data_IF_013133155730
#
_entry.id   IF_013133155730
#
_cell.length_a   1.000
_cell.length_b   1.000
_cell.length_c   1.000
_cell.angle_alpha   90.00
_cell.angle_beta   90.00
_cell.angle_gamma   90.00
#
_symmetry.space_group_name_H-M   'P 1'
#
loop_
_entity.id
_entity.type
_entity.pdbx_description
1 polymer ?
#
# COMPACT_ATOMS: atom_id res chain seq x y z
N UNK A 1 -4.79 -15.41 9.12
CA UNK A 1 -4.85 -14.15 9.59
C UNK A 1 -5.48 -12.75 8.26
N UNK A 2 -6.29 -12.19 8.84
CA UNK A 2 -6.79 -11.05 7.71
C UNK A 2 -6.12 -9.97 7.74
N UNK A 3 -6.26 -9.36 6.41
CA UNK A 3 -5.39 -8.10 6.56
C UNK A 3 -6.07 -7.09 6.79
N UNK A 4 -5.73 -5.95 7.51
CA UNK A 4 -6.22 -4.88 7.81
C UNK A 4 -6.77 -3.64 7.02
N UNK A 5 -7.80 -3.82 6.30
CA UNK A 5 -8.04 -2.74 5.34
C UNK A 5 -8.19 -1.01 5.40
N UNK A 6 -7.59 -0.77 4.98
CA UNK A 6 -6.97 0.59 5.03
C UNK A 6 -7.91 1.50 3.93
N UNK A 7 -8.64 2.57 5.15
CA UNK A 7 -9.26 3.52 4.26
C UNK A 7 -8.68 4.75 2.70
N UNK A 8 -9.14 4.46 1.62
CA UNK A 8 -8.90 5.69 0.68
C UNK A 8 -9.21 6.78 0.96
N UNK A 9 -8.56 7.77 1.07
CA UNK A 9 -9.00 9.62 1.73
C UNK A 9 -8.76 10.18 -0.02
N UNK A 10 -9.79 10.69 -0.01
CA UNK A 10 -9.79 11.78 -1.55
C UNK A 10 -9.50 13.18 -1.16
N UNK A 11 -7.87 13.01 -2.09
CA UNK A 11 -7.88 14.27 -2.02
C UNK A 11 -8.79 15.54 -2.47
N UNK A 12 -8.61 16.98 -1.64
CA UNK A 12 -9.44 17.54 -2.83
C UNK A 12 -8.95 18.81 -2.71
N UNK A 13 -8.99 20.08 -3.97
CA UNK A 13 -8.38 21.16 -3.90
C UNK A 13 -8.45 22.87 -2.67
N UNK A 14 -9.29 22.16 -2.06
CA UNK A 14 -9.60 23.23 -0.75
C UNK A 14 -9.06 22.47 0.55
N UNK A 15 -8.12 21.37 0.40
CA UNK A 15 -7.15 20.85 1.73
C UNK A 15 -8.28 19.94 1.97
N UNK A 16 -7.23 18.81 2.65
CA UNK A 16 -7.86 17.79 3.11
C UNK A 16 -6.62 17.46 4.51
N UNK A 17 -6.94 16.76 5.33
CA UNK A 17 -6.04 16.36 6.52
C UNK A 17 -5.74 15.10 6.17
N UNK A 18 -4.69 14.44 6.12
CA UNK A 18 -5.03 13.23 5.97
C UNK A 18 -4.57 12.33 7.35
N UNK A 19 -5.54 11.37 7.37
CA UNK A 19 -5.37 9.82 8.71
C UNK A 19 -3.99 9.14 8.62
N UNK A 20 -3.98 8.55 8.98
CA UNK A 20 -2.44 7.81 9.10
C UNK A 20 -2.81 6.70 10.03
N UNK A 21 -2.55 5.06 9.79
CA UNK A 21 -2.75 4.53 10.27
C UNK A 21 -1.06 3.73 10.82
N UNK A 22 -1.06 2.86 12.02
CA UNK A 22 -0.33 2.33 12.28
C UNK A 22 -0.02 1.05 11.31
N UNK A 23 1.43 0.70 10.38
CA UNK A 23 1.49 -0.34 9.73
C UNK A 23 1.15 -1.83 10.92
N UNK A 24 1.08 -2.74 10.23
CA UNK A 24 0.43 -3.84 11.03
C UNK A 24 1.00 -5.06 10.29
N UNK A 25 1.65 -6.31 11.42
CA UNK A 25 2.07 -7.30 10.98
C UNK A 25 1.31 -7.97 10.01
N UNK A 26 -0.25 -7.88 10.84
CA UNK A 26 -0.96 -8.43 9.85
C UNK A 26 -1.22 -8.03 8.39
N UNK A 27 -0.53 -7.09 8.01
CA UNK A 27 -0.62 -6.10 6.40
C UNK A 27 -1.74 -5.66 6.36
N UNK A 28 -1.32 -5.07 4.95
CA UNK A 28 -2.80 -4.24 4.63
C UNK A 28 -3.60 -4.38 3.32
N UNK A 29 -4.90 -4.38 3.33
CA UNK A 29 -5.09 -4.40 2.00
C UNK A 29 -5.83 -2.93 1.59
N UNK A 30 -5.88 -2.36 0.38
CA UNK A 30 -6.38 -1.23 -0.48
C UNK A 30 -6.90 -1.34 -1.71
N UNK A 31 -8.43 -0.85 -1.47
CA UNK A 31 -9.40 -0.89 -2.47
C UNK A 31 -8.40 -0.41 -3.62
N UNK A 32 -8.22 -0.43 -4.73
CA UNK A 32 -7.71 -0.09 -5.86
C UNK A 32 -8.15 -0.47 -7.16
N UNK A 33 -9.78 -0.23 -7.32
CA UNK A 33 -10.75 -0.55 -8.42
C UNK A 33 -10.00 0.21 -10.02
N UNK A 34 -9.66 1.49 -9.70
CA UNK A 34 -9.41 2.82 -10.60
C UNK A 34 -7.74 2.66 -11.24
N UNK A 35 -6.95 1.99 -10.32
CA UNK A 35 -5.65 2.80 -10.47
C UNK A 35 -5.62 3.90 -9.88
N UNK A 36 -5.87 4.75 -9.37
CA UNK A 36 -5.70 5.80 -8.57
C UNK A 36 -5.31 5.94 -7.26
N UNK A 37 -5.01 4.91 -6.71
CA UNK A 37 -4.80 5.12 -5.32
C UNK A 37 -3.26 4.73 -4.84
N UNK A 38 -2.46 5.80 -4.17
CA UNK A 38 -1.03 5.55 -4.28
C UNK A 38 -0.87 5.68 -2.35
N UNK A 39 0.31 5.04 -1.78
CA UNK A 39 0.74 4.99 -0.58
C UNK A 39 1.39 6.39 -0.15
N UNK A 40 1.15 6.66 1.30
CA UNK A 40 1.92 7.93 2.20
C UNK A 40 2.98 6.62 3.18
N UNK A 41 3.91 6.60 3.22
CA UNK A 41 4.48 5.39 4.04
C UNK A 41 5.60 6.64 5.24
N UNK A 42 5.37 6.62 6.21
CA UNK A 42 6.33 7.78 7.05
C UNK A 42 7.05 6.22 7.94
N UNK A 43 7.82 6.43 8.33
CA UNK A 43 9.14 5.53 9.22
C UNK A 43 9.94 6.53 10.12
N UNK A 44 9.24 6.48 10.83
CA UNK A 44 9.57 7.02 12.36
C UNK A 44 10.54 6.11 13.69
N UNK A 45 11.01 4.75 13.07
CA UNK A 45 11.57 4.06 13.53
C UNK A 45 13.35 4.18 13.11
N UNK A 46 14.16 3.41 14.10
CA UNK A 46 15.22 3.38 14.10
C UNK A 46 16.19 2.97 12.70
N UNK A 47 15.10 1.86 12.40
CA UNK A 47 15.52 0.95 11.42
C UNK A 47 14.58 0.72 10.33
N UNK A 48 15.53 0.52 8.73
CA UNK A 48 14.76 0.43 7.66
C UNK A 48 14.02 -0.97 7.61
N UNK A 49 12.63 -0.19 6.92
CA UNK A 49 11.73 -1.22 6.70
C UNK A 49 11.43 -1.28 5.03
N UNK A 50 11.06 -1.99 4.95
CA UNK A 50 10.59 -2.71 3.83
C UNK A 50 9.21 -2.89 3.28
N UNK A 51 8.16 -2.07 2.48
CA UNK A 51 6.91 -2.49 2.30
C UNK A 51 7.03 -3.14 0.71
N UNK A 52 6.15 -4.08 1.19
CA UNK A 52 6.25 -4.94 0.02
C UNK A 52 4.25 -4.85 -0.44
N UNK A 53 4.71 -4.75 -2.00
CA UNK A 53 3.60 -4.84 -3.19
C UNK A 53 3.30 -5.99 -3.44
N UNK A 54 2.19 -7.16 -3.05
CA UNK A 54 1.97 -8.05 -3.73
C UNK A 54 1.53 -8.23 -4.97
N UNK A 55 2.33 -8.96 -5.96
CA UNK A 55 1.60 -8.95 -7.68
C UNK A 55 0.76 -9.81 -7.37
N UNK A 56 -0.94 -9.78 -8.04
CA UNK A 56 -1.64 -10.45 -8.24
C UNK A 56 -1.71 -10.77 -9.96
N UNK A 57 -0.16 -10.53 -10.67
CA UNK A 57 -0.42 -11.02 -11.64
C UNK A 57 0.75 -12.20 -12.02
N UNK A 58 -0.86 -13.26 -13.10
CA UNK A 58 -0.51 -14.59 -13.15
C UNK A 58 -0.48 -14.58 -14.52
N UNK A 59 0.51 -15.45 -15.27
CA UNK A 59 0.86 -15.79 -16.57
C UNK A 59 1.10 -17.47 -16.93
N UNK A 60 0.60 -17.77 -17.41
CA UNK A 60 0.90 -19.20 -18.22
C UNK A 60 1.34 -20.39 -16.56
N UNK A 61 0.69 -19.62 -15.57
CA UNK A 61 1.62 -20.58 -14.51
C UNK A 61 2.54 -19.64 -13.69
N UNK A 62 2.87 -18.14 -13.95
CA UNK A 62 4.05 -17.74 -13.42
C UNK A 62 3.56 -16.49 -13.07
N UNK A 63 3.96 -16.27 -11.66
CA UNK A 63 3.63 -15.19 -11.20
C UNK A 63 4.62 -14.12 -10.81
N UNK A 64 3.84 -13.07 -11.65
CA UNK A 64 4.83 -11.42 -11.75
C UNK A 64 5.83 -11.38 -10.22
N UNK A 65 6.72 -10.65 -10.46
CA UNK A 65 7.42 -10.55 -9.02
C UNK A 65 6.86 -9.53 -7.89
N UNK A 66 6.62 -9.78 -6.80
CA UNK A 66 6.29 -8.63 -6.10
C UNK A 66 7.29 -7.31 -6.28
N UNK A 67 6.93 -6.20 -5.72
CA UNK A 67 7.47 -4.74 -5.80
C UNK A 67 7.81 -4.40 -4.16
N UNK A 68 9.26 -4.32 -4.16
CA UNK A 68 9.64 -3.86 -2.80
C UNK A 68 10.23 -2.67 -2.53
N UNK A 69 9.69 -1.97 -2.06
CA UNK A 69 10.31 -0.55 -1.31
C UNK A 69 10.95 -0.41 -0.30
N UNK A 70 12.18 0.29 0.29
CA UNK A 70 12.79 0.23 1.03
C UNK A 70 12.37 1.86 1.96
N UNK A 71 12.05 1.84 2.95
CA UNK A 71 11.90 3.07 3.25
C UNK A 71 13.07 3.35 4.94
N UNK A 72 13.76 4.11 4.29
CA UNK A 72 14.86 3.95 5.60
C UNK A 72 14.32 4.79 6.61
N UNK A 73 15.02 4.75 7.81
CA UNK A 73 14.60 5.47 9.13
C UNK A 73 14.82 6.59 8.85
N UNK A 74 13.83 7.44 9.68
CA UNK A 74 13.59 9.02 9.55
C UNK A 74 12.72 9.03 8.02
N UNK A 75 12.32 8.49 7.34
CA UNK A 75 12.32 8.50 6.26
C UNK A 75 10.85 8.67 5.73
N UNK A 76 10.32 9.88 4.90
CA UNK A 76 9.28 8.91 3.99
C UNK A 76 8.85 8.96 2.74
N UNK A 77 8.05 8.01 2.19
CA UNK A 77 7.80 7.45 0.90
C UNK A 77 6.94 7.92 0.37
N UNK A 78 6.22 8.50 -1.21
CA UNK A 78 4.96 8.14 -2.16
C UNK A 78 5.65 6.81 -2.35
N UNK A 79 4.07 5.97 -2.70
CA UNK A 79 4.19 4.71 -3.41
C UNK A 79 3.53 4.66 -4.18
N UNK A 80 3.05 4.30 -5.65
CA UNK A 80 2.17 4.51 -6.60
C UNK A 80 2.31 4.88 -7.80
N UNK A 81 1.12 5.29 -8.49
CA UNK A 81 0.30 4.33 -8.07
C UNK A 81 0.30 2.94 -8.97
N UNK A 82 -0.68 2.46 -8.65
CA UNK A 82 -0.57 0.15 -8.59
C UNK A 82 -1.68 0.05 -9.95
N UNK A 83 -1.16 -0.33 -11.04
CA UNK A 83 -1.39 -0.84 -11.88
C UNK A 83 -2.62 -2.11 -11.86
N UNK A 84 -4.11 -1.99 -11.68
CA UNK A 84 -4.93 -2.84 -11.36
C UNK A 84 -4.42 -4.53 -11.82
N UNK A 85 -4.61 -4.42 -13.30
CA UNK A 85 -3.82 -5.90 -14.01
C UNK A 85 -2.82 -6.59 -13.59
N UNK A 86 -2.10 -5.70 -12.32
CA UNK A 86 -0.62 -6.46 -12.29
C UNK A 86 -0.65 -6.65 -10.86
N UNK A 87 -1.05 -5.57 -9.78
CA UNK A 87 -1.44 -5.47 -8.53
C UNK A 87 -2.35 -6.02 -7.90
N UNK A 88 -3.80 -5.92 -8.26
CA UNK A 88 -5.01 -6.70 -7.81
C UNK A 88 -4.92 -8.13 -7.32
N UNK A 89 -5.61 -8.09 -6.12
CA UNK A 89 -5.28 -9.85 -5.91
C UNK A 89 -7.03 -10.19 -7.06
N UNK A 90 -6.79 -11.89 -7.57
CA UNK A 90 -7.77 -12.27 -8.09
C UNK A 90 -8.40 -13.20 -7.74
N UNK A 91 -8.42 -13.44 -5.86
CA UNK A 91 -8.78 -14.10 -5.06
C UNK A 91 -9.87 -13.06 -4.05
N UNK A 92 -9.47 -14.04 -2.99
CA UNK A 92 -10.78 -13.35 -1.77
C UNK A 92 -10.66 -11.66 -1.47
N UNK A 93 -9.27 -11.19 -2.40
CA UNK A 93 -8.93 -9.78 -2.52
C UNK A 93 -8.94 -8.86 -3.86
N UNK A 94 -10.12 -9.47 -4.90
CA UNK A 94 -10.37 -9.01 -6.08
C UNK A 94 -10.55 -7.07 -6.17
N UNK A 95 -10.02 -6.85 -6.70
CA UNK A 95 -9.79 -5.40 -6.80
C UNK A 95 -9.51 -4.87 -5.55
N UNK A 96 -8.56 -5.40 -4.51
CA UNK A 96 -7.45 -4.81 -3.78
C UNK A 96 -6.30 -5.17 -3.87
N UNK A 97 -5.10 -4.40 -3.31
CA UNK A 97 -3.90 -4.59 -3.53
C UNK A 97 -3.63 -4.74 -1.91
N UNK A 98 -2.91 -6.05 -2.08
CA UNK A 98 -1.67 -6.39 -0.67
C UNK A 98 -0.52 -5.68 -0.06
N UNK A 99 -0.73 -5.59 0.74
CA UNK A 99 0.28 -4.54 1.27
C UNK A 99 1.40 -5.11 2.71
N UNK A 100 2.12 -5.87 2.43
CA UNK A 100 3.12 -6.35 3.63
C UNK A 100 4.27 -5.68 4.05
N UNK A 101 4.70 -6.00 5.04
CA UNK A 101 5.76 -4.63 5.72
C UNK A 101 6.71 -6.11 6.13
N UNK A 102 8.40 -5.63 5.94
CA UNK A 102 9.14 -6.55 6.88
C UNK A 102 9.27 -6.18 8.08
N UNK A 103 9.95 -7.05 8.60
CA UNK A 103 10.26 -7.68 10.44
C UNK A 103 8.73 -6.58 10.87
N UNK A 104 9.08 -6.29 12.16
CA UNK A 104 8.54 -5.46 12.87
C UNK A 104 8.02 -4.16 12.79
N UNK A 105 6.83 -3.79 12.17
CA UNK A 105 6.34 -2.47 11.48
C UNK A 105 6.17 -1.32 12.83
N UNK A 106 7.00 -1.88 13.68
CA UNK A 106 6.81 -0.20 14.72
C UNK A 106 7.26 1.04 14.38
N UNK A 107 6.57 1.78 14.52
CA UNK A 107 6.90 3.35 14.04
C UNK A 107 7.08 3.55 13.09
N UNK A 108 5.59 2.90 11.89
CA UNK A 108 5.70 2.83 10.73
C UNK A 108 4.33 3.21 10.34
N UNK A 109 3.99 4.40 9.59
CA UNK A 109 2.75 4.82 9.11
C UNK A 109 2.75 4.82 8.08
N UNK A 110 1.20 4.81 7.64
CA UNK A 110 0.84 4.52 6.56
C UNK A 110 -0.63 5.19 6.17
N UNK A 111 -1.04 5.54 4.98
CA UNK A 111 -2.12 5.92 4.13
C UNK A 111 -2.21 5.96 3.18
N UNK A 112 -3.53 5.61 2.78
CA UNK A 112 -3.95 5.28 1.16
C UNK A 112 -4.44 6.61 0.85
N UNK A 113 -4.13 7.11 -0.45
CA UNK A 113 -4.36 8.39 -0.98
C UNK A 113 -4.85 7.90 -2.27
N UNK A 114 -6.23 8.71 -2.75
CA UNK A 114 -6.91 8.50 -4.13
C UNK A 114 -6.94 9.93 -4.54
N UNK A 115 -6.39 10.05 -5.43
CA UNK A 115 -5.87 10.84 -6.58
C UNK A 115 -7.72 10.98 -7.16
N UNK A 116 -7.93 12.60 -6.97
CA UNK A 116 -9.91 13.06 -7.64
C UNK A 116 -9.72 13.14 -8.88
N UNK A 117 -10.75 13.22 -9.36
CA UNK A 117 -11.16 12.72 -10.72
C UNK A 117 -10.46 12.39 -11.56
N UNK A 118 -10.18 12.54 -12.79
CA UNK A 118 -10.41 11.84 -13.97
C UNK A 118 -9.87 11.12 -14.73
#
# INVERSE_FOLDING_TARGET
>A
MSRVALARQLLSDTGVSIAYSDAVHEGHKVENTDGKVFLHVRNYSEDDITVIILSGYVRAGLKLADRFVTVGAGEEKFIGPFAPDIYNQSDGGKDHIYIDYSATPEGVEVAAILFPGK
#
